data_IF_431553857236
#
_entry.id   IF_431553857236
#
_cell.length_a   1.000
_cell.length_b   1.000
_cell.length_c   1.000
_cell.angle_alpha   90.00
_cell.angle_beta   90.00
_cell.angle_gamma   90.00
#
_symmetry.space_group_name_H-M   'P 1'
#
loop_
_entity.id
_entity.type
_entity.pdbx_description
1 polymer ?
#
# COMPACT_ATOMS: atom_id res chain seq x y z
N UNK A 1 43.52 16.18 14.58
CA UNK A 1 43.30 15.04 15.03
C UNK A 1 41.82 15.36 15.84
N UNK A 2 40.23 14.78 14.87
CA UNK A 2 38.96 15.36 15.30
C UNK A 2 38.27 15.48 14.29
N UNK A 3 38.25 14.28 13.53
CA UNK A 3 37.34 14.11 12.81
C UNK A 3 36.32 12.88 12.84
N UNK A 4 34.79 12.94 13.77
CA UNK A 4 34.20 12.47 13.75
C UNK A 4 32.80 13.19 14.59
N UNK A 5 32.19 12.93 13.30
CA UNK A 5 30.80 13.18 14.17
C UNK A 5 29.67 13.03 12.72
N UNK A 6 30.33 12.32 12.10
CA UNK A 6 29.07 11.83 10.74
C UNK A 6 28.30 10.52 10.95
N UNK A 7 27.49 10.59 12.10
CA UNK A 7 26.77 9.52 12.77
C UNK A 7 25.58 9.72 13.02
N UNK A 8 24.84 10.90 13.30
CA UNK A 8 23.84 11.79 13.69
C UNK A 8 22.61 11.60 12.89
N UNK A 9 22.87 11.64 11.52
CA UNK A 9 21.70 11.57 10.45
C UNK A 9 21.28 10.05 10.17
N UNK A 10 21.95 9.04 10.29
CA UNK A 10 21.73 7.96 9.78
C UNK A 10 20.55 7.22 10.73
N UNK A 11 20.69 7.67 12.09
CA UNK A 11 19.90 6.89 13.20
C UNK A 11 17.82 7.64 12.89
N UNK A 12 18.30 8.86 12.90
CA UNK A 12 16.37 9.51 12.69
C UNK A 12 16.27 9.05 11.31
N UNK A 13 16.94 8.41 10.36
CA UNK A 13 16.43 8.26 8.98
C UNK A 13 15.84 6.58 9.33
N UNK A 14 16.31 5.78 9.86
CA UNK A 14 15.81 4.77 10.33
C UNK A 14 14.37 5.38 11.67
N UNK A 15 14.60 6.13 12.36
CA UNK A 15 13.18 6.35 13.13
C UNK A 15 12.06 6.64 12.33
N UNK A 16 11.97 7.47 10.99
CA UNK A 16 11.23 7.69 10.02
C UNK A 16 10.70 6.90 9.32
N UNK A 17 11.19 5.87 9.14
CA UNK A 17 11.24 4.58 8.44
C UNK A 17 9.97 3.32 9.37
N UNK A 18 10.75 3.78 10.54
CA UNK A 18 9.80 2.77 11.45
C UNK A 18 8.31 2.96 11.49
N UNK A 19 8.44 4.18 12.06
CA UNK A 19 6.86 5.12 11.96
C UNK A 19 6.13 4.77 10.83
N UNK A 20 6.93 4.86 9.71
CA UNK A 20 5.74 4.84 8.31
C UNK A 20 5.49 3.64 8.01
N UNK A 21 5.88 2.17 8.75
CA UNK A 21 5.77 0.57 8.49
C UNK A 21 4.85 0.32 9.60
N UNK A 22 4.71 1.41 10.84
CA UNK A 22 4.00 0.77 11.96
C UNK A 22 2.86 1.67 12.11
N UNK A 23 2.34 2.16 11.47
CA UNK A 23 1.35 3.38 11.59
C UNK A 23 0.19 3.08 11.08
N UNK A 24 0.04 2.38 9.78
CA UNK A 24 -1.08 2.00 8.84
C UNK A 24 -2.36 1.30 10.16
N UNK A 25 -2.17 0.27 11.06
CA UNK A 25 -2.50 -0.17 11.54
C UNK A 25 -3.30 -0.05 12.61
N UNK A 26 -3.30 1.49 12.95
CA UNK A 26 -4.09 1.95 14.56
C UNK A 26 -4.94 3.02 13.96
N UNK A 27 -5.47 3.10 12.79
CA UNK A 27 -6.74 4.08 12.15
C UNK A 27 -7.81 3.20 11.47
N UNK A 28 -8.79 2.53 12.36
CA UNK A 28 -10.00 2.14 12.54
C UNK A 28 -10.61 1.20 13.44
N UNK A 29 -9.86 1.61 15.03
CA UNK A 29 -11.16 1.22 15.63
C UNK A 29 -12.02 1.82 16.22
N UNK A 30 -13.51 1.46 16.16
CA UNK A 30 -14.92 1.66 17.28
C UNK A 30 -15.72 2.20 16.32
N UNK A 31 -16.43 1.04 16.28
CA UNK A 31 -17.64 1.26 16.63
C UNK A 31 -18.51 2.60 16.59
N UNK A 32 -19.20 2.96 16.16
CA UNK A 32 -20.57 3.69 16.06
C UNK A 32 -21.58 3.70 16.66
N UNK A 33 -21.70 2.67 17.73
CA UNK A 33 -23.34 2.49 18.70
C UNK A 33 -23.43 4.02 19.05
N UNK A 34 -24.76 4.89 18.49
CA UNK A 34 -25.29 5.36 19.17
C UNK A 34 -26.58 5.46 19.68
N UNK A 35 -26.37 5.50 20.94
CA UNK A 35 -27.70 5.88 21.80
C UNK A 35 -29.42 6.25 21.58
N UNK A 36 -30.04 5.88 21.77
CA UNK A 36 -31.51 6.50 22.42
C UNK A 36 -32.52 7.20 21.08
N UNK A 37 -33.64 7.11 21.08
CA UNK A 37 -34.50 7.50 22.37
C UNK A 37 -35.67 5.99 22.80
N UNK A 38 -35.75 5.76 23.79
CA UNK A 38 -36.70 4.60 24.39
C UNK A 38 -38.32 5.37 24.21
N UNK A 39 -38.90 3.69 23.62
CA UNK A 39 -40.67 3.80 23.91
C UNK A 39 -40.79 2.40 24.39
N UNK A 40 -41.88 1.91 25.22
CA UNK A 40 -41.88 1.05 25.69
C UNK A 40 -43.46 0.23 24.63
N UNK A 41 -43.42 -1.00 24.87
CA UNK A 41 -43.63 -2.29 23.85
C UNK A 41 -45.06 -2.06 23.89
N UNK A 42 -45.58 -2.71 22.55
CA UNK A 42 -47.02 -3.13 21.86
C UNK A 42 -46.75 -3.60 20.28
N UNK A 43 -46.83 -4.89 20.55
CA UNK A 43 -47.87 -5.27 19.11
C UNK A 43 -46.56 -6.20 18.28
N UNK A 44 -47.38 -7.87 18.64
CA UNK A 44 -47.93 -8.75 17.41
C UNK A 44 -47.16 -8.68 16.33
N UNK A 45 -45.66 -8.98 15.71
CA UNK A 45 -46.57 -9.12 13.88
C UNK A 45 -45.15 -10.38 13.96
N UNK A 46 -45.50 -10.99 12.69
CA UNK A 46 -44.27 -11.67 12.21
C UNK A 46 -42.84 -10.50 11.52
N UNK A 47 -42.02 -11.47 11.88
CA UNK A 47 -40.91 -10.85 11.09
C UNK A 47 -40.95 -10.44 9.50
N UNK A 48 -40.94 -9.30 9.16
CA UNK A 48 -40.66 -9.33 7.74
C UNK A 48 -38.56 -9.51 7.28
N UNK A 49 -39.06 -10.53 6.19
CA UNK A 49 -37.67 -10.67 5.50
C UNK A 49 -36.95 -9.97 5.44
N UNK A 50 -36.04 -9.42 5.67
CA UNK A 50 -35.52 -8.19 5.45
C UNK A 50 -33.90 -9.01 5.06
N UNK A 51 -34.10 -9.22 3.85
CA UNK A 51 -32.61 -9.85 2.93
C UNK A 51 -31.88 -8.68 2.73
N UNK A 52 -30.96 -7.69 3.93
CA UNK A 52 -29.79 -7.60 3.68
C UNK A 52 -28.73 -7.69 4.18
N UNK A 53 -27.70 -7.90 2.80
CA UNK A 53 -26.66 -8.76 2.87
C UNK A 53 -26.04 -8.57 4.18
N UNK A 54 -25.41 -9.82 4.76
CA UNK A 54 -23.96 -9.96 4.87
C UNK A 54 -23.84 -11.00 5.77
N UNK A 55 -22.67 -12.05 4.85
CA UNK A 55 -22.63 -13.52 5.27
C UNK A 55 -21.69 -13.52 7.23
N UNK A 56 -22.26 -14.72 7.76
CA UNK A 56 -22.21 -14.60 9.08
C UNK A 56 -23.25 -15.68 9.48
N UNK A 57 -23.67 -16.96 9.52
CA UNK A 57 -24.43 -17.81 9.76
C UNK A 57 -23.76 -17.82 11.29
N UNK A 58 -24.41 -17.62 12.28
CA UNK A 58 -23.51 -17.71 13.76
C UNK A 58 -24.24 -19.23 14.22
N UNK A 59 -22.64 -19.85 13.92
CA UNK A 59 -22.24 -21.50 14.64
C UNK A 59 -20.80 -21.43 15.42
N UNK A 60 -20.54 -21.99 16.00
CA UNK A 60 -19.72 -21.89 17.17
C UNK A 60 -18.31 -21.52 16.50
N UNK A 61 -17.86 -21.64 14.83
CA UNK A 61 -16.85 -21.58 14.46
C UNK A 61 -17.10 -20.94 12.85
N UNK A 62 -16.66 -19.97 12.92
CA UNK A 62 -16.54 -19.35 11.70
C UNK A 62 -14.90 -18.81 11.49
N UNK A 63 -14.60 -19.49 10.21
CA UNK A 63 -13.32 -19.35 9.87
C UNK A 63 -13.47 -18.07 9.16
N UNK A 64 -12.97 -16.81 9.85
CA UNK A 64 -12.43 -15.98 9.32
C UNK A 64 -11.39 -16.00 8.26
N UNK A 65 -11.37 -15.58 6.73
CA UNK A 65 -10.46 -16.06 6.24
C UNK A 65 -8.97 -14.86 6.53
N UNK A 66 -8.05 -15.62 6.63
CA UNK A 66 -7.12 -14.45 7.57
C UNK A 66 -6.21 -13.39 6.39
N UNK A 67 -6.85 -14.03 4.91
CA UNK A 67 -6.49 -13.57 3.60
C UNK A 67 -8.05 -12.92 3.71
N UNK A 68 -7.58 -10.92 3.29
CA UNK A 68 -9.39 -10.54 2.94
C UNK A 68 -9.94 -11.06 1.48
N UNK A 69 -8.96 -12.17 0.99
CA UNK A 69 -9.68 -12.47 -0.65
C UNK A 69 -10.51 -13.69 -0.34
N UNK A 70 -11.78 -12.94 -1.11
CA UNK A 70 -13.68 -13.79 -1.18
C UNK A 70 -13.66 -14.40 -2.24
N UNK A 71 -12.11 -14.24 -3.70
CA UNK A 71 -12.05 -15.03 -4.60
C UNK A 71 -10.28 -14.96 -4.89
N UNK A 72 -10.24 -16.31 -5.74
CA UNK A 72 -8.77 -16.08 -6.91
C UNK A 72 -8.61 -14.92 -7.17
N UNK A 73 -9.42 -14.41 -8.07
CA UNK A 73 -9.35 -13.20 -8.43
C UNK A 73 -8.20 -12.02 -7.37
N UNK A 74 -9.52 -11.72 -6.34
CA UNK A 74 -8.67 -11.16 -5.61
C UNK A 74 -7.84 -11.21 -4.83
N UNK A 75 -7.38 -12.41 -4.16
CA UNK A 75 -5.93 -12.71 -3.81
C UNK A 75 -4.81 -12.77 -4.99
N UNK A 76 -5.13 -12.48 -6.31
CA UNK A 76 -3.89 -12.44 -7.04
C UNK A 76 -4.20 -10.85 -7.17
N UNK A 77 -4.90 -10.15 -6.82
CA UNK A 77 -5.10 -8.39 -6.97
C UNK A 77 -4.51 -7.47 -5.25
N UNK A 78 -4.44 -8.24 -4.95
CA UNK A 78 -4.11 -8.06 -3.35
C UNK A 78 -2.60 -8.70 -3.24
N UNK A 79 -2.05 -9.77 -3.93
CA UNK A 79 -0.70 -9.83 -4.06
C UNK A 79 0.27 -9.17 -5.04
N UNK A 80 -0.73 -8.43 -6.10
CA UNK A 80 0.21 -7.13 -6.65
C UNK A 80 0.30 -6.28 -6.31
N UNK A 81 -1.11 -5.67 -5.31
CA UNK A 81 -0.46 -4.71 -4.63
C UNK A 81 0.13 -4.65 -3.80
N UNK A 82 0.60 -5.42 -3.02
CA UNK A 82 1.56 -5.42 -1.62
C UNK A 82 2.82 -5.80 -2.53
N UNK A 83 3.21 -6.15 -3.86
CA UNK A 83 4.43 -5.98 -4.53
C UNK A 83 5.08 -4.84 -5.29
N UNK A 84 3.61 -4.17 -5.41
CA UNK A 84 3.79 -2.60 -6.08
C UNK A 84 4.47 -2.04 -4.74
N UNK A 85 3.61 -2.00 -3.92
CA UNK A 85 3.85 -1.11 -2.14
C UNK A 85 5.14 -1.27 -1.49
N UNK A 86 5.88 -2.53 -2.07
CA UNK A 86 6.96 -3.44 -1.54
C UNK A 86 8.21 -2.54 -2.26
N UNK A 87 7.50 -2.24 -3.91
CA UNK A 87 8.29 -2.11 -4.88
C UNK A 87 8.97 -0.70 -4.75
N UNK A 88 8.28 0.21 -4.22
CA UNK A 88 8.31 2.07 -4.35
C UNK A 88 9.06 1.99 -3.00
N UNK A 89 9.29 1.27 -2.16
CA UNK A 89 10.39 1.49 -1.21
C UNK A 89 11.54 1.12 -1.67
N UNK A 90 11.44 -0.31 -2.28
CA UNK A 90 12.74 -0.57 -3.15
C UNK A 90 13.55 0.45 -4.12
N UNK A 91 12.50 1.16 -4.83
CA UNK A 91 13.06 2.22 -6.03
C UNK A 91 13.33 3.53 -5.28
N UNK A 92 12.97 3.63 -3.91
CA UNK A 92 13.68 5.12 -3.04
C UNK A 92 15.11 4.69 -2.60
N UNK A 93 15.32 3.06 -1.84
CA UNK A 93 16.36 2.90 -1.45
C UNK A 93 17.56 2.96 -2.81
N UNK A 94 17.42 2.32 -3.73
CA UNK A 94 17.77 2.31 -4.97
C UNK A 94 18.56 3.24 -5.36
N UNK A 95 17.89 4.66 -5.63
CA UNK A 95 18.04 5.56 -5.73
C UNK A 95 19.07 6.21 -4.65
N UNK A 96 19.24 6.39 -3.59
CA UNK A 96 19.92 6.29 -2.46
C UNK A 96 21.44 6.01 -2.73
N UNK A 97 21.12 4.87 -2.72
CA UNK A 97 22.45 4.05 -2.84
C UNK A 97 23.14 4.42 -4.36
N UNK A 98 22.70 4.79 -5.99
CA UNK A 98 23.34 5.24 -6.38
C UNK A 98 23.47 6.48 -6.73
N UNK A 99 22.84 7.39 -5.74
CA UNK A 99 23.28 8.62 -5.73
C UNK A 99 24.73 8.82 -4.76
N UNK A 100 24.67 7.65 -3.32
CA UNK A 100 26.52 7.84 -3.13
C UNK A 100 27.16 7.07 -3.78
N UNK A 101 26.89 6.19 -4.66
CA UNK A 101 28.16 5.63 -5.91
C UNK A 101 28.47 6.64 -6.60
N UNK A 102 27.29 7.95 -6.91
CA UNK A 102 28.08 8.77 -7.54
C UNK A 102 29.37 9.84 -6.56
N UNK A 103 29.28 10.49 -5.19
CA UNK A 103 29.54 10.84 -4.53
C UNK A 103 31.26 10.02 -4.42
N UNK A 104 31.08 8.81 -4.13
CA UNK A 104 32.20 8.14 -3.59
C UNK A 104 32.82 8.19 -5.21
N UNK A 105 32.65 7.98 -6.06
CA UNK A 105 33.29 8.07 -7.42
C UNK A 105 34.69 8.70 -7.58
N UNK A 106 34.59 9.92 -7.07
CA UNK A 106 35.60 11.13 -6.82
C UNK A 106 36.58 11.02 -8.08
N UNK A 107 36.21 11.00 -9.46
CA UNK A 107 36.79 10.97 -10.55
C UNK A 107 37.20 9.70 -10.97
N UNK A 108 37.34 8.61 -10.08
CA UNK A 108 37.82 7.37 -10.44
C UNK A 108 36.51 7.11 -12.04
N UNK A 109 37.08 6.71 -13.00
CA UNK A 109 36.42 6.81 -14.58
C UNK A 109 35.53 5.10 -14.48
N UNK A 110 36.07 4.30 -13.89
CA UNK A 110 35.55 2.87 -13.56
C UNK A 110 34.17 2.75 -12.64
N UNK A 111 34.12 3.87 -11.88
CA UNK A 111 33.46 3.68 -10.60
C UNK A 111 32.67 4.69 -10.73
N UNK A 112 32.84 5.70 -11.42
CA UNK A 112 31.56 6.33 -12.36
C UNK A 112 31.04 5.55 -13.42
N UNK A 113 31.25 4.82 -14.11
CA UNK A 113 30.91 3.78 -15.14
C UNK A 113 30.01 3.01 -14.23
N UNK A 114 30.57 2.22 -13.15
CA UNK A 114 29.39 1.68 -12.60
C UNK A 114 28.44 2.27 -11.77
N UNK A 115 28.76 3.48 -11.38
CA UNK A 115 27.26 4.96 -11.19
C UNK A 115 26.52 4.33 -11.78
N UNK A 116 26.71 4.78 -12.76
CA UNK A 116 26.27 5.24 -13.95
C UNK A 116 25.05 3.64 -14.61
N UNK A 117 25.51 2.74 -14.49
CA UNK A 117 24.80 1.78 -15.06
C UNK A 117 23.81 1.20 -13.87
N UNK A 118 24.13 1.75 -12.69
CA UNK A 118 23.36 1.46 -11.30
C UNK A 118 22.40 2.55 -11.58
N UNK A 119 21.98 3.52 -12.24
CA UNK A 119 21.41 4.39 -11.55
C UNK A 119 20.63 4.32 -13.42
N UNK A 120 20.89 3.91 -14.09
CA UNK A 120 20.19 3.68 -15.12
C UNK A 120 18.79 2.39 -14.57
N UNK A 121 19.55 1.39 -14.28
CA UNK A 121 18.94 0.22 -14.05
C UNK A 121 17.79 0.84 -12.91
N UNK A 122 18.20 1.99 -11.90
CA UNK A 122 16.80 2.22 -10.88
C UNK A 122 15.88 2.92 -11.43
N UNK A 123 16.49 4.00 -12.56
CA UNK A 123 15.37 4.73 -13.55
C UNK A 123 14.51 3.62 -14.34
N UNK A 124 15.19 2.90 -14.76
CA UNK A 124 14.14 1.70 -15.77
C UNK A 124 13.27 1.31 -14.83
N UNK A 125 13.43 0.78 -13.66
CA UNK A 125 12.66 0.08 -12.43
C UNK A 125 11.77 1.04 -12.08
N UNK A 126 12.15 2.41 -11.58
CA UNK A 126 10.98 3.33 -11.22
C UNK A 126 10.19 4.30 -12.52
N UNK A 127 10.63 3.76 -13.96
CA UNK A 127 9.68 4.14 -14.63
C UNK A 127 8.74 2.80 -14.95
N UNK A 128 9.18 1.63 -14.73
CA UNK A 128 8.35 0.88 -15.01
C UNK A 128 7.37 0.36 -14.31
N UNK A 129 7.23 0.96 -12.72
CA UNK A 129 6.55 1.12 -11.48
C UNK A 129 5.41 1.82 -12.06
N UNK A 130 5.81 3.41 -12.22
CA UNK A 130 5.11 4.40 -12.80
C UNK A 130 4.65 4.16 -14.23
N UNK A 131 5.20 3.77 -15.16
CA UNK A 131 4.35 3.67 -16.02
C UNK A 131 3.29 2.44 -15.97
N UNK A 132 2.95 1.36 -15.56
CA UNK A 132 2.15 0.30 -15.15
C UNK A 132 0.99 1.39 -14.37
N UNK A 133 1.36 2.12 -13.60
CA UNK A 133 -0.05 2.69 -12.85
C UNK A 133 -0.68 3.68 -14.10
N UNK A 134 0.25 4.19 -14.50
CA UNK A 134 -0.16 5.95 -15.68
C UNK A 134 -1.32 4.97 -16.90
N UNK A 135 -0.46 3.65 -17.24
CA UNK A 135 -1.52 3.35 -18.67
C UNK A 135 -2.29 2.40 -17.80
N UNK A 136 -2.65 1.87 -16.74
CA UNK A 136 -3.83 1.35 -16.37
C UNK A 136 -4.88 2.70 -15.97
N UNK A 137 -4.69 3.63 -16.05
CA UNK A 137 -5.20 5.04 -15.85
C UNK A 137 -5.80 5.50 -16.72
N UNK A 138 -4.96 5.10 -17.81
CA UNK A 138 -5.47 6.00 -19.05
C UNK A 138 -6.56 4.90 -19.44
N UNK A 139 -6.26 3.67 -19.68
CA UNK A 139 -7.39 2.59 -19.96
C UNK A 139 -8.82 2.72 -19.56
N UNK A 140 -8.81 3.16 -18.02
CA UNK A 140 -9.69 3.19 -17.33
C UNK A 140 -10.50 4.75 -17.69
N UNK A 141 -9.84 5.53 -17.43
CA UNK A 141 -10.62 6.95 -18.09
C UNK A 141 -11.08 6.66 -19.48
N UNK A 142 -9.97 6.25 -20.24
CA UNK A 142 -10.79 6.04 -21.99
C UNK A 142 -12.21 4.95 -21.55
N UNK A 143 -12.34 3.95 -21.08
CA UNK A 143 -13.26 3.03 -20.53
C UNK A 143 -14.95 3.58 -19.77
N UNK A 144 -14.12 4.78 -18.91
CA UNK A 144 -15.21 5.45 -18.33
C UNK A 144 -15.92 6.07 -19.02
N UNK A 145 -15.71 7.15 -19.92
CA UNK A 145 -15.93 7.89 -21.11
C UNK A 145 -16.78 7.09 -22.13
N UNK A 146 -16.73 5.39 -21.90
CA UNK A 146 -18.12 5.01 -22.59
C UNK A 146 -18.88 4.19 -22.31
N UNK A 147 -18.88 3.98 -20.49
CA UNK A 147 -19.56 3.57 -19.93
C UNK A 147 -19.45 3.94 -18.06
N UNK A 148 -20.28 4.99 -17.97
CA UNK A 148 -20.54 5.86 -16.98
C UNK A 148 -20.54 4.94 -15.33
N UNK A 149 -20.70 3.84 -15.54
CA UNK A 149 -21.27 2.88 -14.47
C UNK A 149 -19.84 1.23 -14.11
N UNK A 150 -18.63 2.00 -15.01
CA UNK A 150 -17.40 0.97 -14.54
C UNK A 150 -16.56 1.82 -13.48
N UNK A 151 -16.65 1.61 -12.27
CA UNK A 151 -15.60 1.58 -11.33
C UNK A 151 -14.13 0.85 -11.64
N UNK A 152 -13.54 1.52 -12.55
CA UNK A 152 -11.84 0.65 -12.40
C UNK A 152 -11.29 0.71 -11.36
#
# INVERSE_FOLDING_TARGET
>A
MKKIKKTSSVNKIFWFITIFFLAPSVVLGQQQGTGGPTNPPTGSGNPPNTSTGSGGSSGPYIFQNPIKANSLTQLINDLFDAIIQIGYVFVVFALIFAGFKFVVARGNPEKLSEAKKIFLYTLIGGIILLGAQVIGDVICNTAAQFNTTLQC
#
